data_IF_972033881912
#
_entry.id   IF_972033881912
#
_cell.length_a   1.000
_cell.length_b   1.000
_cell.length_c   1.000
_cell.angle_alpha   90.00
_cell.angle_beta   90.00
_cell.angle_gamma   90.00
#
_symmetry.space_group_name_H-M   'P 1'
#
loop_
_entity.id
_entity.type
_entity.pdbx_description
1 polymer ?
#
# COMPACT_ATOMS: atom_id res chain seq x y z
N UNK A 1 22.68 -10.51 11.31
CA UNK A 1 21.75 -11.02 10.53
C UNK A 1 21.46 -9.94 9.38
N UNK A 2 20.47 -10.44 8.79
CA UNK A 2 20.37 -8.83 8.08
C UNK A 2 18.62 -8.85 7.90
N UNK A 3 18.13 -7.62 7.91
CA UNK A 3 16.63 -7.36 7.87
C UNK A 3 16.72 -7.29 6.88
N UNK A 4 14.74 -8.19 6.49
CA UNK A 4 14.42 -7.94 5.03
C UNK A 4 13.42 -7.05 5.22
N UNK A 5 13.93 -6.32 3.72
CA UNK A 5 12.50 -4.94 3.75
C UNK A 5 11.50 -5.27 3.05
N UNK A 6 10.42 -5.24 3.41
CA UNK A 6 9.08 -5.30 2.81
C UNK A 6 8.43 -3.99 2.29
N UNK A 7 7.68 -3.72 1.12
CA UNK A 7 6.54 -2.95 0.90
C UNK A 7 5.25 -3.20 0.86
N UNK A 8 5.13 -2.27 1.25
CA UNK A 8 3.15 -1.80 1.66
C UNK A 8 2.25 -0.90 1.00
N UNK A 9 1.47 -1.47 0.05
CA UNK A 9 0.72 -0.74 0.07
C UNK A 9 -0.77 -0.34 1.46
N UNK A 10 -0.77 0.72 1.41
CA UNK A 10 -1.66 1.53 2.33
C UNK A 10 -2.16 2.65 2.22
N UNK A 11 -2.28 3.32 3.16
CA UNK A 11 -2.78 5.14 2.52
C UNK A 11 -2.49 6.31 3.03
N UNK A 12 -2.32 7.35 2.66
CA UNK A 12 -1.87 8.61 3.13
C UNK A 12 -2.77 9.69 2.77
N UNK A 13 -3.14 10.46 3.94
CA UNK A 13 -3.92 11.82 3.62
C UNK A 13 -4.65 11.17 2.74
N UNK A 14 -5.39 9.94 2.46
CA UNK A 14 -6.54 9.76 2.13
C UNK A 14 -6.29 9.08 0.17
N UNK A 15 -5.29 8.88 -0.03
CA UNK A 15 -4.65 8.30 -1.14
C UNK A 15 -3.76 6.98 -1.11
N UNK A 16 -4.21 6.26 -2.03
CA UNK A 16 -3.08 5.01 -1.96
C UNK A 16 -1.75 5.22 -2.20
N UNK A 17 -0.73 4.92 -1.19
CA UNK A 17 0.70 5.28 -1.18
C UNK A 17 1.38 3.67 -0.82
N UNK A 18 2.52 4.07 -1.08
CA UNK A 18 3.78 2.76 -0.90
C UNK A 18 4.46 3.34 0.42
N UNK A 19 4.36 2.12 1.19
CA UNK A 19 5.46 2.55 2.45
C UNK A 19 6.43 1.13 2.52
N UNK A 20 7.64 1.78 3.22
CA UNK A 20 8.69 0.34 3.05
C UNK A 20 9.32 0.52 4.73
N UNK A 21 9.12 -1.11 5.18
CA UNK A 21 9.20 -1.30 6.68
C UNK A 21 10.49 -2.74 6.60
N UNK A 22 9.94 -3.17 7.74
CA UNK A 22 10.93 -4.36 8.17
C UNK A 22 9.67 -5.39 8.16
N UNK A 23 10.15 -6.52 7.56
CA UNK A 23 9.17 -7.62 7.67
C UNK A 23 8.39 -8.07 8.90
N UNK A 24 9.28 -7.74 10.00
CA UNK A 24 9.07 -8.08 11.42
C UNK A 24 8.35 -7.19 11.97
N UNK A 25 8.14 -6.04 11.95
CA UNK A 25 7.73 -5.23 12.59
C UNK A 25 6.68 -5.19 12.52
N UNK A 26 5.82 -5.04 13.76
CA UNK A 26 4.79 -5.17 14.33
C UNK A 26 3.92 -4.00 14.89
N UNK A 27 4.76 -2.65 14.73
CA UNK A 27 4.37 -1.13 15.15
C UNK A 27 3.34 -0.74 14.37
N UNK A 28 2.76 -0.15 14.81
CA UNK A 28 2.16 0.83 13.78
C UNK A 28 2.86 1.43 12.45
N UNK A 29 2.14 2.05 11.79
CA UNK A 29 2.78 2.39 10.27
C UNK A 29 3.78 3.50 10.42
N UNK A 30 4.00 4.29 11.53
CA UNK A 30 4.68 5.38 11.54
C UNK A 30 6.27 4.74 11.60
N UNK A 31 6.33 3.36 11.85
CA UNK A 31 7.44 3.03 11.82
C UNK A 31 8.02 2.69 10.45
N UNK A 32 7.27 2.57 9.84
CA UNK A 32 7.70 2.61 8.14
C UNK A 32 7.84 3.68 7.42
N UNK A 33 8.36 3.89 6.48
CA UNK A 33 8.96 4.69 5.57
C UNK A 33 7.78 4.89 4.16
N UNK A 34 7.46 5.97 3.89
CA UNK A 34 6.48 6.40 3.04
C UNK A 34 7.49 6.76 1.91
N UNK A 35 7.27 5.73 0.73
CA UNK A 35 8.27 5.88 -0.48
C UNK A 35 7.59 7.02 -1.74
N UNK A 36 5.94 6.10 -1.77
CA UNK A 36 5.53 7.25 -2.96
C UNK A 36 3.63 7.51 -2.34
N UNK A 37 3.43 8.64 -2.95
CA UNK A 37 1.87 8.85 -2.67
C UNK A 37 1.23 8.74 -3.71
N UNK A 38 0.38 7.96 -4.03
CA UNK A 38 -0.35 8.45 -5.47
C UNK A 38 -1.19 9.63 -5.57
N UNK A 39 -2.26 9.73 -6.96
CA UNK A 39 -3.07 10.67 -6.22
C UNK A 39 -4.26 9.55 -6.39
N UNK A 40 -4.04 8.38 -5.99
CA UNK A 40 -5.36 7.46 -6.60
C UNK A 40 -6.25 8.00 -5.19
N UNK A 41 -7.33 8.28 -4.94
CA UNK A 41 -8.30 7.95 -3.55
C UNK A 41 -8.85 7.22 -3.46
N UNK A 42 -8.55 6.70 -2.02
CA UNK A 42 -9.19 5.65 -1.50
C UNK A 42 -10.61 5.11 -1.67
N UNK A 43 -11.16 6.65 -1.10
CA UNK A 43 -12.32 6.78 -1.58
C UNK A 43 -13.01 6.42 -2.88
N UNK A 44 -12.19 6.54 -4.03
CA UNK A 44 -12.54 5.83 -4.93
C UNK A 44 -12.81 4.34 -5.40
N UNK A 45 -11.99 3.71 -4.66
CA UNK A 45 -12.22 2.32 -4.61
C UNK A 45 -13.50 1.38 -4.35
N UNK A 46 -13.34 0.67 -4.66
CA UNK A 46 -14.67 -0.98 -4.11
C UNK A 46 -14.60 -0.98 -2.76
N UNK A 47 -15.65 -1.02 -1.86
CA UNK A 47 -15.61 -1.08 -0.65
C UNK A 47 -14.57 -1.85 0.11
N UNK A 48 -14.30 -3.35 -0.79
CA UNK A 48 -13.77 -4.28 0.17
C UNK A 48 -12.16 -4.01 -0.32
N UNK A 49 -11.97 -3.07 -1.47
CA UNK A 49 -10.39 -2.37 -2.17
C UNK A 49 -9.90 -1.47 -0.75
N UNK A 50 -11.06 -0.63 -0.41
CA UNK A 50 -10.84 0.66 1.00
C UNK A 50 -10.24 -0.56 2.24
N UNK A 51 -10.90 -1.63 2.05
CA UNK A 51 -10.53 -2.08 3.74
C UNK A 51 -9.24 -2.75 2.81
N UNK A 52 -9.12 -3.44 2.12
CA UNK A 52 -7.73 -3.88 1.77
C UNK A 52 -6.37 -3.06 2.19
N UNK A 53 -6.50 -1.79 1.39
CA UNK A 53 -5.83 -0.49 1.94
C UNK A 53 -5.71 -0.18 3.25
N UNK A 54 -6.87 -0.19 4.03
CA UNK A 54 -6.92 0.26 5.20
C UNK A 54 -6.20 -0.62 6.39
N UNK A 55 -6.23 -1.93 5.63
CA UNK A 55 -5.36 -2.72 6.67
C UNK A 55 -4.02 -3.52 6.15
N UNK A 56 -3.50 -2.20 4.83
CA UNK A 56 -2.40 -2.50 4.13
C UNK A 56 -2.59 -3.73 4.04
N UNK A 57 -1.26 -3.84 1.96
CA UNK A 57 -1.10 -4.99 1.46
C UNK A 57 0.47 -5.29 1.42
N UNK A 58 0.72 -6.49 1.80
CA UNK A 58 2.11 -6.83 1.51
C UNK A 58 2.35 -6.97 -0.07
N UNK A 59 3.54 -6.37 -0.11
CA UNK A 59 4.61 -6.70 -1.30
C UNK A 59 5.95 -7.50 -1.48
N UNK A 60 6.42 -7.38 -2.37
CA UNK A 60 7.63 -8.45 -2.03
C UNK A 60 8.88 -7.70 -2.25
N UNK A 61 8.20 -6.08 -3.35
CA UNK A 61 9.44 -5.28 -3.66
C UNK A 61 8.46 -4.25 -4.39
N UNK A 62 9.39 -3.42 -5.03
CA UNK A 62 8.34 -2.38 -5.38
C UNK A 62 7.45 -2.17 -6.79
N UNK A 63 8.41 -2.80 -7.71
CA UNK A 63 7.82 -3.35 -8.80
C UNK A 63 6.15 -4.42 -8.13
N UNK A 64 6.20 -4.65 -7.68
CA UNK A 64 5.08 -5.91 -6.86
C UNK A 64 4.25 -4.92 -6.13
N UNK A 65 4.76 -3.84 -5.27
CA UNK A 65 3.71 -2.74 -5.09
C UNK A 65 2.76 -2.22 -6.32
N UNK A 66 3.80 -1.68 -7.18
CA UNK A 66 2.94 -1.15 -7.83
C UNK A 66 2.10 -1.83 -9.27
N UNK A 67 2.14 -3.27 -9.54
CA UNK A 67 1.59 -4.12 -9.51
C UNK A 67 -0.04 -4.10 -9.02
N UNK A 68 0.11 -4.21 -7.63
CA UNK A 68 -0.79 -4.52 -6.47
C UNK A 68 -1.81 -2.89 -7.18
N UNK A 69 -1.29 -1.79 -7.16
CA UNK A 69 -1.84 -0.64 -7.02
C UNK A 69 -2.83 -0.51 -8.47
N UNK A 70 -1.96 -1.26 -9.45
CA UNK A 70 -2.34 -1.25 -11.07
C UNK A 70 -3.69 -1.98 -10.71
N UNK A 71 -3.97 -3.29 -10.27
CA UNK A 71 -4.78 -3.93 -10.08
C UNK A 71 -5.99 -3.20 -9.15
N UNK A 72 -5.33 -2.41 -8.25
CA UNK A 72 -6.76 -1.91 -7.33
C UNK A 72 -7.38 -0.73 -8.43
N UNK A 73 -6.79 -0.27 -8.91
CA UNK A 73 -7.16 0.96 -10.10
C UNK A 73 -8.11 0.56 -10.90
N UNK A 74 -7.67 -0.72 -11.81
CA UNK A 74 -8.82 -1.72 -13.00
C UNK A 74 -9.64 -1.97 -12.57
N UNK A 75 -9.55 -2.68 -11.11
CA UNK A 75 -10.75 -3.44 -10.54
C UNK A 75 -11.82 -2.62 -9.40
N UNK A 76 -11.31 -1.48 -9.27
CA UNK A 76 -11.74 -0.43 -8.28
C UNK A 76 -12.80 0.30 -9.09
N UNK A 77 -13.13 0.25 -10.42
CA UNK A 77 -13.94 1.05 -11.01
C UNK A 77 -13.58 2.28 -11.13
N UNK A 78 -12.14 2.53 -11.54
CA UNK A 78 -11.37 3.53 -11.44
C UNK A 78 -11.96 4.18 -13.28
N UNK A 79 -12.22 4.67 -13.83
CA UNK A 79 -12.93 5.26 -14.79
C UNK A 79 -11.33 5.59 -15.84
#
# INVERSE_FOLDING_TARGET
GYTQTRYYVGSYRGSVAIYQGIKESLGPLEFHHLVKATNIKVADLAPYQRDMVKQTVSANDIADAWREINVLVQLGGAK
#
